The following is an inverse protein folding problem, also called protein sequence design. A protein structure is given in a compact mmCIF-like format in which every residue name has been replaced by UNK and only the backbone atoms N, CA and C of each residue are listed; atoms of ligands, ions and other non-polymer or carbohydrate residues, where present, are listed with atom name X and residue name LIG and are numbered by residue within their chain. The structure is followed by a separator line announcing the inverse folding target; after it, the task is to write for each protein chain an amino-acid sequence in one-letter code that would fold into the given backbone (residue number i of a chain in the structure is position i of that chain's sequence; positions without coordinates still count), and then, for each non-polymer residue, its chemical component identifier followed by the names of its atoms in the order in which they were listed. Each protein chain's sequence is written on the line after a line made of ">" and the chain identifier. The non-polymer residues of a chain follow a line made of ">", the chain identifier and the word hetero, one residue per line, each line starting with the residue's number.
data_IF_129584246215
#
_entry.id   IF_129584246215
#
_cell.length_a   1.000
_cell.length_b   1.000
_cell.length_c   1.000
_cell.angle_alpha   90.00
_cell.angle_beta   90.00
_cell.angle_gamma   90.00
#
_symmetry.space_group_name_H-M   'P 1'
#
loop_
_entity.id
_entity.type
_entity.pdbx_description
1 polymer ?
#
# COMPACT_ATOMS: atom_id res chain seq x y z
N UNK A 1 -16.83 7.40 31.18
CA UNK A 1 -16.51 8.03 29.81
C UNK A 1 -15.99 9.25 29.83
N UNK A 2 -14.49 9.58 30.16
CA UNK A 2 -14.22 11.15 30.38
C UNK A 2 -14.13 11.74 29.11
N UNK A 3 -15.33 12.80 28.80
CA UNK A 3 -14.91 13.45 27.66
C UNK A 3 -13.85 14.15 27.90
N UNK A 4 -12.78 13.61 26.63
CA UNK A 4 -11.35 14.19 26.40
C UNK A 4 -11.74 16.12 25.75
N UNK A 5 -11.53 16.72 26.51
CA UNK A 5 -11.16 18.09 26.30
C UNK A 5 -10.72 18.26 25.18
N UNK A 6 -11.24 19.03 24.10
CA UNK A 6 -10.54 19.14 22.67
C UNK A 6 -9.39 19.98 22.96
N UNK A 7 -8.14 19.50 22.22
CA UNK A 7 -7.02 20.40 22.49
C UNK A 7 -6.62 21.35 21.46
N UNK A 8 -6.30 21.98 21.06
CA UNK A 8 -5.73 22.86 19.91
C UNK A 8 -4.26 22.64 19.89
N UNK A 9 -3.45 22.11 18.91
CA UNK A 9 -1.98 21.97 18.85
C UNK A 9 -1.77 22.54 17.49
N UNK A 10 -0.37 23.55 17.35
CA UNK A 10 0.12 23.97 16.21
C UNK A 10 0.94 22.63 15.41
N UNK A 11 0.90 22.53 13.93
CA UNK A 11 1.20 21.72 13.42
C UNK A 11 2.72 22.11 12.44
N UNK A 12 3.89 22.10 12.44
CA UNK A 12 4.61 23.36 11.36
C UNK A 12 4.95 22.81 10.36
N UNK A 13 4.68 21.54 10.17
CA UNK A 13 4.46 20.79 9.02
C UNK A 13 3.19 20.70 7.70
N UNK A 14 3.34 20.49 6.59
CA UNK A 14 2.20 19.86 5.76
C UNK A 14 2.06 18.67 5.88
N UNK A 15 0.90 18.30 6.08
CA UNK A 15 0.05 17.25 6.57
C UNK A 15 -1.23 16.63 5.42
N UNK A 16 -0.91 14.83 5.05
CA UNK A 16 -2.28 14.39 4.66
C UNK A 16 -3.06 14.27 5.71
N UNK A 17 -4.52 13.98 5.93
CA UNK A 17 -5.59 13.70 6.49
C UNK A 17 -6.26 12.57 5.56
N UNK A 18 -6.90 11.57 6.50
CA UNK A 18 -7.00 10.19 6.11
C UNK A 18 -8.87 10.10 6.39
N UNK A 19 -9.52 9.32 6.20
CA UNK A 19 -11.05 9.84 6.13
C UNK A 19 -10.66 8.53 7.30
N UNK A 20 -10.30 7.48 7.49
CA UNK A 20 -9.81 6.62 8.52
C UNK A 20 -8.35 6.66 8.89
N UNK A 21 -8.01 6.08 10.00
CA UNK A 21 -7.08 5.59 11.03
C UNK A 21 -5.67 4.95 9.99
N UNK A 22 -5.58 5.31 9.52
CA UNK A 22 -4.82 3.97 8.03
C UNK A 22 -4.49 4.80 6.57
N UNK A 23 -3.28 4.44 6.56
CA UNK A 23 -2.19 4.92 5.47
C UNK A 23 -2.67 4.69 4.36
N UNK A 24 -3.72 3.19 3.54
CA UNK A 24 -4.21 3.14 2.73
C UNK A 24 -5.52 3.49 2.84
N UNK A 25 -6.16 4.14 3.89
CA UNK A 25 -7.52 4.85 3.31
C UNK A 25 -7.32 5.94 2.49
N UNK A 26 -8.29 6.64 2.09
CA UNK A 26 -8.63 7.69 1.05
C UNK A 26 -8.17 8.50 1.92
N UNK A 27 -7.38 9.71 1.09
CA UNK A 27 -6.87 10.85 1.72
C UNK A 27 -7.89 11.98 1.27
N UNK A 28 -7.92 12.98 2.50
CA UNK A 28 -9.02 13.83 2.30
C UNK A 28 -8.54 14.84 1.69
N UNK A 29 -9.73 15.90 1.45
CA UNK A 29 -9.04 17.01 0.90
C UNK A 29 -8.40 16.96 -0.45
N UNK A 30 -9.39 16.22 -1.21
CA UNK A 30 -8.64 16.23 -2.62
C UNK A 30 -7.89 15.04 -2.64
N UNK A 31 -6.61 14.18 -1.57
CA UNK A 31 -4.99 14.17 -1.50
C UNK A 31 -4.17 15.14 -1.70
N UNK A 32 -5.10 16.42 -1.69
CA UNK A 32 -3.99 17.04 -1.02
C UNK A 32 -3.37 18.08 0.97
N UNK A 33 -1.69 17.85 0.52
CA UNK A 33 -1.78 18.32 1.96
C UNK A 33 -2.33 19.58 2.81
N UNK A 34 -2.47 19.42 3.81
CA UNK A 34 -3.15 20.61 4.70
C UNK A 34 -1.83 21.67 4.79
N UNK A 35 -1.42 22.53 4.78
CA UNK A 35 -0.83 23.84 5.27
C UNK A 35 -0.58 23.60 7.12
N UNK A 36 0.82 23.97 7.25
CA UNK A 36 1.45 24.06 8.52
C UNK A 36 -0.22 24.92 9.36
N UNK A 37 -0.49 24.33 10.34
CA UNK A 37 -1.71 25.02 11.34
C UNK A 37 -2.12 24.95 12.22
N UNK A 38 -2.75 25.10 13.22
CA UNK A 38 -3.25 25.08 14.43
C UNK A 38 -4.67 23.74 14.16
N UNK A 39 -4.51 23.24 14.39
CA UNK A 39 -5.59 21.59 14.81
C UNK A 39 -6.89 21.64 15.56
N UNK A 40 -7.84 21.39 15.68
CA UNK A 40 -8.22 20.55 16.96
C UNK A 40 -8.46 19.55 16.68
N UNK A 41 -7.88 18.89 18.01
CA UNK A 41 -7.61 17.05 18.21
C UNK A 41 -9.11 16.57 18.95
N UNK A 42 -9.45 15.56 19.02
CA UNK A 42 -10.44 15.34 19.57
C UNK A 42 -10.13 13.90 19.82
N UNK A 43 -9.43 12.77 19.15
CA UNK A 43 -8.66 11.92 19.66
C UNK A 43 -6.89 11.57 19.64
N UNK A 44 -6.54 11.29 20.39
CA UNK A 44 -5.02 10.78 20.14
C UNK A 44 -4.68 9.60 20.26
N UNK A 45 -4.36 8.50 19.69
CA UNK A 45 -3.94 6.66 19.74
C UNK A 45 -2.48 7.02 19.98
N UNK A 46 -1.81 5.97 20.59
CA UNK A 46 -1.00 5.67 20.82
C UNK A 46 0.02 5.08 19.97
N UNK A 47 -0.60 4.70 18.64
CA UNK A 47 -0.05 4.16 17.56
C UNK A 47 0.62 5.97 16.16
N UNK A 48 0.08 7.05 17.21
CA UNK A 48 0.41 8.23 16.18
C UNK A 48 -0.62 8.44 15.74
N UNK A 49 -1.46 7.73 15.73
CA UNK A 49 -3.08 8.71 14.94
C UNK A 49 -4.17 9.07 15.31
N UNK A 50 -4.17 10.82 15.28
CA UNK A 50 -4.52 11.80 15.75
C UNK A 50 -6.08 12.00 14.69
N UNK A 51 -7.04 11.86 15.76
CA UNK A 51 -8.43 12.34 15.06
C UNK A 51 -8.86 13.91 15.21
N UNK A 52 -8.80 14.48 14.38
CA UNK A 52 -9.00 16.12 14.11
C UNK A 52 -10.01 16.60 13.63
N UNK A 53 -10.62 17.94 14.36
CA UNK A 53 -11.52 18.43 13.15
C UNK A 53 -11.34 19.29 11.92
N UNK A 54 -11.88 18.64 10.82
CA UNK A 54 -11.14 20.23 9.18
C UNK A 54 -12.78 20.15 8.52
N UNK A 55 -12.62 21.43 8.10
CA UNK A 55 -14.08 21.41 6.96
C UNK A 55 -14.96 20.57 6.57
N UNK A 56 -14.02 19.49 6.36
CA UNK A 56 -14.44 18.02 5.71
C UNK A 56 -15.24 17.27 7.16
N UNK A 57 -15.15 17.73 7.98
CA UNK A 57 -15.69 16.70 9.20
C UNK A 57 -13.96 16.40 10.01
N UNK A 58 -14.57 15.15 10.70
CA UNK A 58 -13.50 15.01 11.41
C UNK A 58 -12.76 14.06 10.74
N UNK A 59 -11.31 13.65 10.52
CA UNK A 59 -10.57 13.23 9.74
C UNK A 59 -9.20 12.53 10.73
N UNK A 60 -8.20 11.71 10.36
CA UNK A 60 -7.51 11.07 10.66
C UNK A 60 -6.19 11.63 10.51
N UNK A 61 -5.28 12.27 11.14
CA UNK A 61 -3.36 12.43 10.60
C UNK A 61 -2.51 11.59 11.33
N UNK A 62 -1.48 11.08 10.99
CA UNK A 62 -0.12 11.03 11.56
C UNK A 62 0.61 11.55 11.09
N UNK A 63 1.63 11.59 12.18
CA UNK A 63 2.56 13.05 11.66
C UNK A 63 3.83 12.22 11.61
N UNK A 64 4.42 11.33 12.07
CA UNK A 64 5.27 10.67 12.39
C UNK A 64 5.59 9.12 12.01
N UNK A 65 4.52 8.76 11.20
CA UNK A 65 4.81 7.53 11.27
C UNK A 65 3.78 6.73 12.07
N UNK A 66 3.95 4.98 11.67
CA UNK A 66 3.69 4.03 12.96
C UNK A 66 4.68 3.26 12.58
N UNK A 67 4.47 2.24 13.40
CA UNK A 67 5.46 0.93 13.50
C UNK A 67 4.54 0.30 13.37
N UNK A 68 4.51 -0.93 12.54
CA UNK A 68 3.57 -1.90 11.73
C UNK A 68 4.78 -3.54 11.47
N UNK A 69 4.64 -4.35 12.33
CA UNK A 69 4.67 -5.39 11.64
C UNK A 69 4.40 -6.43 10.50
N UNK A 70 5.30 -6.82 9.98
CA UNK A 70 4.90 -7.21 8.45
C UNK A 70 5.53 -8.91 8.79
N UNK A 71 4.13 -9.84 8.47
CA UNK A 71 3.87 -11.49 9.38
C UNK A 71 5.17 -12.32 8.75
N UNK A 72 5.24 -11.97 7.13
CA UNK A 72 5.71 -12.71 6.11
C UNK A 72 6.91 -12.17 5.54
N UNK A 73 7.84 -12.74 5.25
CA UNK A 73 9.48 -12.47 4.23
C UNK A 73 7.98 -11.58 3.36
N UNK A 74 8.78 -9.78 2.68
CA UNK A 74 8.58 -9.09 1.70
C UNK A 74 9.86 -8.41 0.63
N UNK A 75 8.99 -8.29 -0.36
CA UNK A 75 10.03 -7.51 -0.97
C UNK A 75 9.79 -5.48 -0.92
N UNK A 76 10.56 -4.94 -1.07
CA UNK A 76 10.76 -3.73 -1.46
C UNK A 76 10.87 -2.91 -2.75
N UNK A 77 10.34 -1.96 -3.25
CA UNK A 77 9.99 -1.39 -4.11
C UNK A 77 10.03 -0.13 -4.26
N UNK A 78 11.04 0.44 -5.68
CA UNK A 78 11.34 1.85 -5.52
C UNK A 78 10.18 2.84 -5.68
N UNK A 79 8.83 2.34 -6.63
CA UNK A 79 7.89 2.45 -6.73
C UNK A 79 6.38 2.22 -6.45
N UNK A 80 5.31 2.22 -6.08
CA UNK A 80 4.12 1.57 -5.23
C UNK A 80 3.59 0.80 -6.63
N UNK A 81 4.46 -0.14 -6.77
CA UNK A 81 4.26 -0.71 -8.64
C UNK A 81 4.73 -2.33 -8.36
N UNK A 82 3.83 -3.47 -9.00
CA UNK A 82 4.58 -4.73 -8.78
C UNK A 82 5.80 -4.90 -10.34
N UNK A 83 5.33 -3.76 -10.76
CA UNK A 83 7.03 -4.07 -12.18
C UNK A 83 7.65 -3.19 -12.06
N UNK A 84 7.99 -2.27 -10.49
CA UNK A 84 9.02 -1.52 -10.56
C UNK A 84 10.17 -2.28 -10.11
N UNK A 85 11.12 -1.74 -9.82
CA UNK A 85 12.36 -2.30 -9.84
C UNK A 85 12.26 -2.25 -7.95
N UNK A 86 12.81 -3.75 -7.78
CA UNK A 86 12.74 -3.71 -6.34
C UNK A 86 13.97 -3.75 -5.83
N UNK A 87 13.84 -2.79 -3.90
CA UNK A 87 15.19 -2.47 -3.73
C UNK A 87 16.28 -3.71 -3.37
N UNK A 88 16.70 -3.73 -2.24
CA UNK A 88 17.78 -4.40 -2.07
C UNK A 88 18.50 -5.57 -2.86
N UNK A 89 18.57 -5.22 -4.00
CA UNK A 89 19.06 -6.18 -5.14
C UNK A 89 18.16 -6.78 -5.86
N UNK A 90 16.79 -6.80 -4.99
CA UNK A 90 15.53 -8.01 -5.41
C UNK A 90 16.12 -8.54 -4.31
N UNK A 91 16.42 -8.69 -3.23
CA UNK A 91 16.43 -9.82 -1.91
C UNK A 91 15.56 -9.31 -0.94
N UNK A 92 14.71 -10.60 -0.57
CA UNK A 92 13.48 -10.38 -0.23
C UNK A 92 13.88 -9.81 1.82
N UNK A 93 13.15 -8.96 2.39
CA UNK A 93 13.19 -8.93 3.94
C UNK A 93 12.80 -10.21 5.03
N UNK A 94 12.89 -10.54 5.87
CA UNK A 94 12.51 -11.62 6.67
C UNK A 94 11.00 -10.67 7.18
N UNK A 95 10.36 -11.45 8.16
CA UNK A 95 9.19 -10.50 8.67
C UNK A 95 9.85 -10.06 9.97
N UNK A 96 9.30 -8.38 9.65
CA UNK A 96 9.84 -7.82 10.96
C UNK A 96 8.67 -6.79 11.22
N UNK A 97 9.13 -5.90 12.06
CA UNK A 97 8.53 -4.33 12.23
C UNK A 97 9.20 -3.32 11.62
N UNK A 98 8.07 -2.39 11.17
CA UNK A 98 8.90 -1.41 9.88
C UNK A 98 8.10 -0.29 9.75
N UNK A 99 8.66 0.94 10.10
CA UNK A 99 8.20 2.68 9.80
C UNK A 99 7.50 2.96 8.47
N UNK A 100 6.25 2.49 8.80
CA UNK A 100 5.23 3.30 7.27
C UNK A 100 5.00 4.75 8.37
N UNK A 101 5.13 5.60 6.87
CA UNK A 101 5.12 6.85 7.11
C UNK A 101 3.64 7.13 5.74
N UNK A 102 3.73 6.50 4.93
CA UNK A 102 2.45 6.55 3.95
C UNK A 102 1.65 5.84 3.19
N UNK A 103 0.82 5.67 2.35
CA UNK A 103 0.27 4.64 1.25
C UNK A 103 -0.68 5.08 0.49
N UNK A 104 -1.36 4.08 0.01
CA UNK A 104 -2.07 4.33 -1.46
C UNK A 104 -3.11 3.48 -0.86
N UNK A 105 -4.10 3.32 -1.59
CA UNK A 105 -5.50 3.14 -1.73
C UNK A 105 -5.77 1.46 -1.88
N UNK A 106 -4.84 1.16 -2.39
CA UNK A 106 -4.37 0.15 -3.56
C UNK A 106 -3.50 -0.96 -2.31
N UNK A 107 -3.29 -0.70 -1.29
CA UNK A 107 -2.96 -1.16 -0.25
C UNK A 107 -1.54 -1.48 -0.11
N UNK A 108 -0.62 -0.18 -0.85
CA UNK A 108 1.00 -0.09 -1.38
C UNK A 108 1.09 0.49 0.81
N UNK A 109 2.75 0.34 1.14
CA UNK A 109 2.93 1.42 2.24
C UNK A 109 4.14 1.66 1.98
N UNK A 110 4.29 3.28 2.28
CA UNK A 110 5.62 3.78 2.04
C UNK A 110 6.13 3.88 3.13
N UNK A 111 7.52 2.93 3.46
CA UNK A 111 8.24 2.40 4.67
C UNK A 111 9.77 3.55 4.71
N UNK A 112 10.42 3.60 5.31
CA UNK A 112 11.70 4.21 5.51
C UNK A 112 12.67 2.51 6.00
N UNK A 113 13.42 2.27 4.76
CA UNK A 113 14.28 1.50 5.19
C UNK A 113 15.96 1.84 5.29
N UNK A 114 16.80 0.83 5.19
CA UNK A 114 18.38 1.38 5.42
C UNK A 114 18.57 2.46 4.16
N UNK A 115 17.92 1.49 2.75
CA UNK A 115 17.93 2.14 2.00
C UNK A 115 17.02 3.44 1.26
N UNK A 116 16.53 4.14 2.76
CA UNK A 116 16.14 5.34 2.42
C UNK A 116 14.61 4.88 2.01
N UNK A 117 13.35 5.76 1.62
CA UNK A 117 11.94 5.59 1.46
C UNK A 117 11.49 4.56 0.25
N UNK A 118 10.70 3.83 0.44
CA UNK A 118 11.02 1.95 -0.40
C UNK A 118 9.03 1.84 -0.24
N UNK A 119 8.53 1.44 -1.19
CA UNK A 119 7.24 0.76 -0.91
C UNK A 119 7.10 -0.73 -0.89
N UNK A 120 6.19 -1.23 0.08
CA UNK A 120 6.06 -2.79 0.10
C UNK A 120 4.03 -2.74 -0.22
N UNK A 121 3.84 -4.20 -0.49
CA UNK A 121 2.39 -4.43 -0.46
C UNK A 121 2.64 -5.79 0.34
N UNK A 122 2.67 -5.92 1.15
CA UNK A 122 2.52 -7.81 1.25
C UNK A 122 0.85 -8.33 1.61
N UNK A 123 0.39 -7.90 1.05
CA UNK A 123 -1.09 -8.15 1.47
C UNK A 123 -1.28 -8.58 -0.32
N UNK A 124 -1.14 -8.25 -1.46
CA UNK A 124 -1.02 -7.91 -2.92
C UNK A 124 -1.90 -6.46 -3.04
N UNK A 125 -2.24 -6.59 -4.25
CA UNK A 125 -3.61 -5.59 -4.29
C UNK A 125 -4.36 -6.59 -5.90
N UNK A 126 -5.68 -5.92 -5.75
CA UNK A 126 -6.46 -6.68 -6.78
C UNK A 126 -6.18 -5.47 -7.69
N UNK A 127 -6.37 -6.44 -9.12
CA UNK A 127 -5.94 -5.18 -10.68
C UNK A 127 -6.81 -6.13 -11.69
N UNK A 128 -7.62 -4.87 -12.09
CA UNK A 128 -8.57 -5.41 -13.50
C UNK A 128 -7.60 -5.51 -14.52
N UNK A 129 -7.70 -6.71 -15.32
CA UNK A 129 -7.11 -6.80 -16.65
C UNK A 129 -8.33 -6.61 -17.21
N UNK A 130 -8.16 -5.75 -18.65
CA UNK A 130 -9.47 -5.39 -19.05
C UNK A 130 -9.51 -6.15 -20.57
N UNK A 131 -8.34 -7.14 -20.81
CA UNK A 131 -8.35 -7.88 -22.08
C UNK A 131 -8.58 -9.40 -21.50
N UNK A 132 -9.21 -10.32 -22.65
CA UNK A 132 -8.55 -11.94 -22.53
C UNK A 132 -7.22 -11.93 -22.46
N UNK A 133 -7.02 -12.96 -21.48
CA UNK A 133 -5.27 -13.22 -21.30
C UNK A 133 -5.44 -14.74 -20.53
N UNK A 134 -4.14 -15.16 -20.90
CA UNK A 134 -3.74 -16.39 -20.73
C UNK A 134 -2.64 -16.60 -18.86
N UNK A 135 -2.61 -17.23 -18.46
CA UNK A 135 -1.76 -18.09 -17.43
C UNK A 135 -0.43 -18.60 -17.45
N UNK A 136 0.34 -18.61 -17.05
CA UNK A 136 1.66 -19.00 -17.35
C UNK A 136 2.08 -19.81 -16.04
N UNK A 137 2.71 -20.59 -15.68
CA UNK A 137 3.39 -21.39 -15.03
C UNK A 137 5.13 -20.35 -14.54
N UNK A 138 5.97 -19.89 -15.59
CA UNK A 138 7.21 -18.84 -15.71
C UNK A 138 6.70 -17.57 -15.95
N UNK A 139 7.10 -16.52 -16.01
CA UNK A 139 7.11 -15.41 -16.30
C UNK A 139 7.82 -15.15 -18.01
N UNK A 140 6.97 -15.99 -18.62
CA UNK A 140 7.60 -15.96 -20.13
C UNK A 140 6.46 -16.50 -21.15
N UNK A 141 6.57 -16.34 -22.07
CA UNK A 141 5.48 -16.45 -23.21
C UNK A 141 5.64 -17.83 -23.63
N UNK A 142 7.49 -18.83 -23.51
CA UNK A 142 7.49 -19.48 -23.55
C UNK A 142 7.39 -20.83 -22.87
N UNK A 143 6.71 -20.19 -21.42
CA UNK A 143 6.63 -21.03 -20.20
C UNK A 143 5.08 -22.06 -20.69
N UNK A 144 4.72 -23.48 -20.08
CA UNK A 144 3.52 -23.93 -20.22
C UNK A 144 2.34 -23.04 -19.40
N UNK A 145 1.17 -22.89 -20.31
CA UNK A 145 0.00 -22.12 -19.84
C UNK A 145 -0.27 -22.62 -18.46
N UNK A 146 -0.99 -22.17 -17.88
CA UNK A 146 -1.86 -22.80 -16.97
C UNK A 146 -3.09 -23.08 -17.28
N UNK A 147 -4.25 -23.66 -16.63
CA UNK A 147 -5.89 -23.93 -16.95
C UNK A 147 -5.46 -24.95 -18.21
N UNK A 148 -4.89 -26.03 -18.51
CA UNK A 148 -4.39 -26.46 -19.72
C UNK A 148 -4.55 -25.38 -21.42
N UNK A 149 -3.80 -24.51 -21.19
CA UNK A 149 -4.11 -23.31 -21.95
C UNK A 149 -5.26 -22.97 -22.24
N UNK A 150 -6.33 -23.18 -21.21
CA UNK A 150 -7.66 -21.69 -21.37
C UNK A 150 -7.52 -20.50 -21.37
N UNK A 151 -8.09 -19.60 -21.84
CA UNK A 151 -8.12 -18.50 -21.59
C UNK A 151 -8.77 -17.81 -20.93
N UNK A 152 -8.80 -16.55 -20.21
CA UNK A 152 -9.50 -16.40 -19.16
C UNK A 152 -9.68 -14.93 -20.11
N UNK A 153 -11.46 -14.59 -19.35
CA UNK A 153 -11.98 -12.88 -19.80
C UNK A 153 -11.62 -11.97 -19.05
N UNK A 154 -11.67 -10.89 -19.51
CA UNK A 154 -11.46 -9.81 -18.79
C UNK A 154 -11.86 -10.01 -17.59
N UNK A 155 -10.79 -9.65 -16.13
CA UNK A 155 -11.25 -9.89 -15.04
C UNK A 155 -10.72 -9.26 -13.68
N UNK A 156 -10.98 -9.51 -12.83
CA UNK A 156 -10.30 -8.69 -10.98
C UNK A 156 -9.71 -9.80 -10.92
N UNK A 157 -8.31 -9.80 -10.64
CA UNK A 157 -7.31 -10.68 -10.31
C UNK A 157 -6.21 -10.43 -9.11
N UNK A 158 -6.53 -11.01 -7.82
CA UNK A 158 -5.30 -10.95 -6.90
C UNK A 158 -4.20 -10.93 -7.24
N UNK A 159 -3.40 -9.70 -7.04
CA UNK A 159 -1.78 -9.10 -8.01
C UNK A 159 -0.72 -9.80 -6.77
N UNK A 160 0.22 -10.35 -6.29
CA UNK A 160 1.23 -10.42 -5.56
C UNK A 160 2.58 -10.47 -5.56
N UNK A 161 3.39 -10.19 -6.69
CA UNK A 161 4.40 -9.74 -7.36
C UNK A 161 4.33 -9.34 -8.56
N UNK A 162 5.55 -9.31 -9.28
CA UNK A 162 5.57 -8.91 -10.37
C UNK A 162 7.45 -8.40 -11.21
N UNK A 163 7.88 -8.77 -12.38
CA UNK A 163 9.04 -8.03 -12.38
C UNK A 163 8.90 -7.10 -13.29
N UNK A 164 10.59 -6.45 -13.47
CA UNK A 164 10.32 -4.84 -14.55
C UNK A 164 9.92 -5.31 -15.94
N UNK A 165 9.78 -6.68 -16.42
CA UNK A 165 9.63 -6.76 -17.81
C UNK A 165 7.89 -6.69 -17.96
N UNK A 166 7.37 -6.12 -17.06
CA UNK A 166 5.41 -6.37 -17.10
C UNK A 166 5.18 -7.69 -16.23
N UNK A 167 5.36 -8.36 -16.56
CA UNK A 167 4.68 -9.68 -16.20
C UNK A 167 4.15 -9.47 -14.22
N UNK A 168 2.99 -10.20 -13.78
CA UNK A 168 2.63 -9.93 -12.78
C UNK A 168 2.04 -11.46 -12.46
N UNK A 169 2.57 -11.46 -10.94
CA UNK A 169 2.15 -13.16 -10.49
C UNK A 169 0.64 -12.76 -10.18
N UNK A 170 0.19 -13.86 -10.33
CA UNK A 170 -1.31 -13.47 -9.39
C UNK A 170 -1.60 -14.75 -8.70
N UNK A 171 -2.64 -14.44 -7.69
CA UNK A 171 -2.89 -16.19 -7.67
C UNK A 171 -4.38 -16.68 -8.28
N UNK A 172 -4.84 -17.64 -8.70
CA UNK A 172 -5.60 -18.29 -9.00
C UNK A 172 -6.01 -19.56 -8.57
N UNK A 173 -6.93 -20.09 -9.43
CA UNK A 173 -7.97 -21.65 -8.22
C UNK A 173 -6.79 -22.32 -8.13
N UNK A 174 -6.01 -22.45 -9.40
CA UNK A 174 -4.90 -23.31 -9.78
C UNK A 174 -3.50 -22.63 -9.15
N UNK A 175 -3.41 -22.22 -8.08
CA UNK A 175 -2.44 -21.88 -7.24
C UNK A 175 -1.80 -20.46 -7.61
N UNK A 176 -0.44 -20.26 -7.24
CA UNK A 176 0.17 -19.01 -8.19
C UNK A 176 0.89 -19.19 -9.38
N UNK A 177 0.41 -18.03 -10.44
CA UNK A 177 0.37 -18.09 -12.10
C UNK A 177 1.05 -16.69 -12.01
N UNK A 178 1.67 -16.72 -13.53
CA UNK A 178 2.05 -15.51 -14.16
C UNK A 178 1.07 -14.57 -15.22
N UNK A 179 0.90 -13.80 -15.38
CA UNK A 179 0.22 -13.03 -16.44
C UNK A 179 0.81 -12.13 -16.85
N UNK A 180 0.69 -11.51 -18.22
CA UNK A 180 1.52 -10.55 -18.92
C UNK A 180 -0.13 -9.92 -19.52
N UNK A 181 -0.21 -8.70 -18.76
CA UNK A 181 -1.73 -8.12 -19.27
C UNK A 181 -1.65 -7.03 -19.82
#
# INVERSE_FOLDING_TARGET
>A
VLANADTKENVEKSFYAYNEASFTSVKSNGGVEYPPQTILIREKRNNGWWKIQTWEGEKWINLNGEKKYVEKPFYTYNEPSFVSAKGGGGQSFLAQEVPVIDGTTSGWLKIISYEGEKWINPNGEKKYVEKSFYTYNEPSFVSPKGGGGQVFTAQEVPVIDGTTSGWLKIISYEGEKWINP
#
